data_IF_336871666402
#
_entry.id   IF_336871666402
#
_cell.length_a   1.000
_cell.length_b   1.000
_cell.length_c   1.000
_cell.angle_alpha   90.00
_cell.angle_beta   90.00
_cell.angle_gamma   90.00
#
_symmetry.space_group_name_H-M   'P 1'
#
loop_
_entity.id
_entity.type
_entity.pdbx_description
1 polymer ?
#
# COMPACT_ATOMS: atom_id res chain seq x y z
N UNK A 1 -10.17 8.00 -10.78
CA UNK A 1 -8.80 8.36 -10.67
C UNK A 1 -8.29 6.82 -10.88
N UNK A 2 -7.34 6.80 -12.02
CA UNK A 2 -6.25 6.12 -12.29
C UNK A 2 -4.53 6.29 -12.05
N UNK A 3 -3.87 5.62 -11.58
CA UNK A 3 -2.51 5.67 -11.37
C UNK A 3 -1.32 4.12 -12.12
N UNK A 4 -0.77 4.87 -12.90
CA UNK A 4 0.59 4.14 -13.03
C UNK A 4 1.89 4.25 -12.90
N UNK A 5 2.81 3.29 -12.73
CA UNK A 5 4.01 3.58 -12.44
C UNK A 5 4.86 2.18 -13.33
N UNK A 6 6.60 2.13 -13.76
CA UNK A 6 7.17 1.34 -13.12
C UNK A 6 8.07 1.33 -12.35
N UNK A 7 8.40 0.26 -12.02
CA UNK A 7 9.51 0.13 -10.71
C UNK A 7 10.51 -1.15 -10.97
N UNK A 8 11.37 -0.90 -10.19
CA UNK A 8 12.65 -2.17 -10.56
C UNK A 8 12.97 -2.08 -9.19
N UNK A 9 13.12 -2.98 -8.39
CA UNK A 9 14.02 -3.07 -7.24
C UNK A 9 15.72 -3.22 -7.52
N UNK A 10 16.25 -2.58 -6.92
CA UNK A 10 18.10 -2.82 -7.47
C UNK A 10 18.39 -4.48 -7.41
N UNK A 11 19.15 -4.92 -8.42
CA UNK A 11 19.71 -6.41 -8.19
C UNK A 11 20.27 -6.75 -6.52
N UNK A 12 20.70 -5.95 -6.32
CA UNK A 12 21.16 -6.03 -4.83
C UNK A 12 20.58 -5.76 -3.98
N UNK A 13 19.10 -5.66 -4.02
CA UNK A 13 17.91 -5.05 -3.10
C UNK A 13 17.94 -5.87 -1.73
N UNK A 14 18.26 -5.40 -0.87
CA UNK A 14 18.04 -6.15 0.59
C UNK A 14 16.32 -6.14 1.01
N UNK A 15 16.42 -7.53 1.48
CA UNK A 15 14.80 -7.72 2.13
C UNK A 15 14.84 -6.61 3.71
N UNK A 16 13.89 -5.76 4.02
CA UNK A 16 13.92 -4.43 4.77
C UNK A 16 13.76 -6.03 6.40
N UNK A 17 14.39 -6.05 7.90
CA UNK A 17 13.94 -6.00 8.22
C UNK A 17 12.34 -6.11 9.13
N UNK A 18 12.04 -4.85 8.39
CA UNK A 18 10.50 -4.08 8.93
C UNK A 18 9.94 -4.11 7.66
N UNK A 19 8.43 -4.01 7.63
CA UNK A 19 7.85 -3.47 6.50
C UNK A 19 8.53 -2.51 5.58
N UNK A 20 8.71 -2.39 4.65
CA UNK A 20 8.84 -0.92 3.68
C UNK A 20 7.60 -0.28 3.07
N UNK A 21 6.95 0.30 2.00
CA UNK A 21 6.62 1.01 1.60
C UNK A 21 6.83 1.80 0.42
N UNK A 22 6.48 1.10 -0.63
CA UNK A 22 7.32 1.69 -2.27
C UNK A 22 5.89 2.52 -3.27
N UNK A 23 4.56 2.23 -3.02
CA UNK A 23 3.86 3.46 -2.76
C UNK A 23 2.48 3.11 -1.98
N UNK A 24 1.96 4.38 -2.00
CA UNK A 24 0.68 4.38 -1.47
C UNK A 24 0.05 5.53 -1.81
N UNK A 25 -1.52 5.40 -1.89
CA UNK A 25 -2.26 6.26 -1.56
C UNK A 25 -2.66 6.67 0.32
N UNK A 26 -2.55 8.04 0.82
CA UNK A 26 -2.50 8.34 1.71
C UNK A 26 -3.16 9.27 2.15
N UNK A 27 -4.04 9.20 3.53
CA UNK A 27 -4.83 10.49 4.23
C UNK A 27 -4.31 10.80 5.52
N UNK A 28 -3.86 12.30 5.68
CA UNK A 28 -3.52 12.50 6.31
C UNK A 28 -4.63 12.94 7.62
N UNK A 29 -4.02 12.27 8.68
CA UNK A 29 -4.78 12.77 10.26
C UNK A 29 -4.95 14.41 10.00
N UNK A 30 -6.21 14.61 10.56
CA UNK A 30 -6.34 15.95 10.68
C UNK A 30 -6.60 16.06 12.63
N UNK A 31 -5.55 17.14 13.13
CA UNK A 31 -4.84 17.51 14.17
C UNK A 31 -6.50 18.65 14.47
N UNK A 32 -7.43 17.86 15.24
CA UNK A 32 -8.85 18.79 15.72
C UNK A 32 -10.08 18.41 15.25
N UNK A 33 -10.12 17.98 13.81
CA UNK A 33 -11.29 16.71 13.30
C UNK A 33 -11.61 15.83 13.69
N UNK A 34 -12.92 15.45 13.90
CA UNK A 34 -13.32 13.99 14.02
C UNK A 34 -13.10 13.32 15.44
N UNK A 35 -14.06 12.21 15.89
CA UNK A 35 -14.14 11.57 17.09
C UNK A 35 -12.64 10.54 16.74
N UNK A 36 -12.10 10.88 18.32
CA UNK A 36 -11.14 9.75 18.91
C UNK A 36 -12.09 8.59 19.28
N UNK A 37 -11.60 7.87 18.51
CA UNK A 37 -11.98 6.35 18.68
C UNK A 37 -10.88 5.23 19.34
N UNK A 38 -11.03 4.95 20.26
CA UNK A 38 -10.17 3.58 21.24
C UNK A 38 -9.38 2.95 20.55
N UNK A 39 -7.80 2.76 20.25
CA UNK A 39 -7.87 1.60 19.51
C UNK A 39 -7.17 2.16 17.64
N UNK A 40 -8.29 3.42 17.31
CA UNK A 40 -8.13 3.35 15.80
C UNK A 40 -6.84 4.34 15.88
N UNK A 41 -6.15 4.57 15.04
CA UNK A 41 -5.01 5.50 14.60
C UNK A 41 -5.75 5.89 12.96
N UNK A 42 -6.50 7.00 12.84
CA UNK A 42 -7.01 7.19 11.67
C UNK A 42 -6.15 8.12 10.57
N UNK A 43 -5.94 7.83 9.29
CA UNK A 43 -5.01 8.64 8.62
C UNK A 43 -3.81 7.46 8.07
N UNK A 44 -3.44 7.72 7.27
CA UNK A 44 -1.78 7.27 7.27
C UNK A 44 -2.01 6.41 5.53
N UNK A 45 -1.30 5.54 5.38
CA UNK A 45 -1.62 4.86 4.11
C UNK A 45 -2.49 3.83 4.26
N UNK A 46 -3.82 4.71 3.21
CA UNK A 46 -4.77 3.86 3.45
C UNK A 46 -4.96 2.78 1.99
N UNK A 47 -4.20 2.97 1.07
CA UNK A 47 -4.09 1.67 0.13
C UNK A 47 -2.17 1.70 -0.18
N UNK A 48 -1.70 0.82 -0.32
CA UNK A 48 -0.17 0.58 -0.38
C UNK A 48 0.42 -0.37 -0.53
N UNK A 49 1.38 -0.43 -1.78
CA UNK A 49 2.35 -1.47 -1.78
C UNK A 49 3.32 -1.87 -1.31
N UNK A 50 3.55 -2.66 -0.20
CA UNK A 50 4.54 -2.87 0.76
C UNK A 50 5.31 -4.80 0.40
N UNK A 51 6.78 -4.45 0.72
CA UNK A 51 7.70 -5.05 0.72
C UNK A 51 7.46 -5.72 2.05
N UNK A 52 7.26 -7.23 2.05
CA UNK A 52 7.29 -8.16 2.81
C UNK A 52 8.31 -8.07 4.07
N UNK A 53 8.48 -8.00 5.07
CA UNK A 53 9.94 -8.12 5.95
C UNK A 53 10.42 -9.43 5.96
N UNK A 54 11.41 -9.45 6.26
CA UNK A 54 12.33 -10.77 6.28
C UNK A 54 11.90 -11.93 6.87
N UNK A 55 11.29 -11.91 8.45
CA UNK A 55 10.73 -12.57 8.83
C UNK A 55 9.44 -13.52 8.84
N UNK A 56 8.67 -12.79 7.30
CA UNK A 56 7.29 -13.37 7.11
C UNK A 56 7.62 -13.68 5.71
N UNK A 57 8.53 -13.62 5.17
CA UNK A 57 8.87 -14.13 3.69
C UNK A 57 8.43 -15.39 3.79
N UNK A 58 7.81 -16.23 2.53
CA UNK A 58 7.88 -17.69 2.12
C UNK A 58 8.57 -18.11 1.21
N UNK A 59 9.55 -17.43 0.34
CA UNK A 59 9.86 -17.75 -0.64
C UNK A 59 11.81 -17.48 -0.08
N UNK A 60 12.66 -18.50 -0.44
CA UNK A 60 13.51 -18.67 -0.53
C UNK A 60 14.80 -17.81 -1.24
N UNK A 61 14.14 -17.47 -2.28
CA UNK A 61 15.23 -17.00 -3.59
C UNK A 61 15.39 -15.61 -3.26
N UNK A 62 16.63 -15.55 -3.16
CA UNK A 62 17.56 -14.36 -3.39
C UNK A 62 16.92 -12.88 -4.44
N UNK A 63 16.65 -13.58 -5.67
CA UNK A 63 16.21 -13.22 -7.28
C UNK A 63 14.67 -12.01 -6.94
N UNK A 64 13.96 -12.69 -6.16
CA UNK A 64 13.03 -11.99 -5.84
C UNK A 64 12.78 -11.64 -4.43
N UNK A 65 11.58 -10.68 -4.43
CA UNK A 65 10.97 -10.01 -3.34
C UNK A 65 9.29 -10.01 -3.11
N UNK A 66 9.13 -10.35 -2.40
CA UNK A 66 7.45 -10.21 -2.00
C UNK A 66 6.90 -9.14 -1.84
N UNK A 67 6.07 -9.10 -1.91
CA UNK A 67 5.03 -7.71 -1.86
C UNK A 67 3.73 -7.98 -1.38
N UNK A 68 3.40 -7.10 -0.56
CA UNK A 68 1.59 -7.19 -0.79
C UNK A 68 0.96 -5.74 -1.10
N UNK A 69 -0.28 -6.03 -1.74
CA UNK A 69 -0.91 -4.81 -1.85
C UNK A 69 -2.24 -4.87 -0.41
N UNK A 70 -2.18 -3.79 0.13
CA UNK A 70 -3.40 -3.57 1.52
C UNK A 70 -4.45 -2.31 1.26
N UNK A 71 -4.78 -2.44 1.85
CA UNK A 71 -5.96 -1.31 2.27
C UNK A 71 -6.17 -0.98 3.79
N UNK A 72 -6.20 0.01 4.27
CA UNK A 72 -6.02 0.19 5.59
C UNK A 72 -7.67 1.04 5.68
N UNK A 73 -8.95 0.57 6.82
CA UNK A 73 -9.79 1.22 7.08
C UNK A 73 -10.13 1.05 9.11
N UNK A 74 -10.88 1.29 9.62
CA UNK A 74 -11.32 1.05 10.95
C UNK A 74 -11.06 -0.57 11.49
N UNK A 75 -11.43 -1.73 10.05
CA UNK A 75 -11.69 -3.08 10.86
C UNK A 75 -10.13 -3.50 10.55
N UNK A 76 -9.40 -2.74 9.50
CA UNK A 76 -7.99 -3.46 9.11
C UNK A 76 -7.01 -2.44 9.10
N UNK A 77 -6.59 -2.38 10.58
CA UNK A 77 -5.63 -0.78 10.81
C UNK A 77 -4.45 -1.69 11.20
N UNK A 78 -3.79 -3.33 11.21
CA UNK A 78 -3.08 -3.77 11.50
C UNK A 78 -2.48 -5.03 10.93
N UNK A 79 -0.81 -5.05 10.55
CA UNK A 79 -0.69 -6.52 9.39
C UNK A 79 0.15 -7.21 10.33
N UNK A 80 -0.16 -8.31 10.53
CA UNK A 80 0.70 -9.42 11.76
C UNK A 80 1.49 -10.62 10.95
N UNK A 81 0.40 -11.22 9.80
CA UNK A 81 1.08 -12.16 8.60
C UNK A 81 1.61 -11.55 7.72
N UNK A 82 1.22 -10.23 7.15
CA UNK A 82 1.54 -10.19 5.53
C UNK A 82 0.96 -10.68 4.71
N UNK A 83 0.08 -11.35 5.19
CA UNK A 83 -0.48 -11.67 3.80
C UNK A 83 -2.75 -12.06 4.08
N UNK A 84 -3.15 -12.88 3.17
CA UNK A 84 -4.69 -13.03 3.04
C UNK A 84 -5.38 -13.11 4.69
N UNK A 85 -4.06 -13.40 5.66
CA UNK A 85 -5.20 -14.21 7.28
C UNK A 85 -5.04 -12.37 7.82
N UNK A 86 -4.62 -11.19 7.12
CA UNK A 86 -4.88 -9.71 7.48
C UNK A 86 -5.88 -9.33 6.90
N UNK A 87 -6.86 -8.49 7.14
CA UNK A 87 -8.25 -8.25 7.13
C UNK A 87 -8.27 -7.09 5.74
N UNK A 88 -7.18 -6.36 5.74
CA UNK A 88 -6.86 -5.59 4.71
C UNK A 88 -5.62 -6.07 3.52
N UNK A 89 -5.13 -6.94 3.71
CA UNK A 89 -4.47 -7.26 2.28
C UNK A 89 -5.19 -8.10 1.43
N UNK A 90 -4.80 -7.38 0.22
CA UNK A 90 -6.03 -7.67 -0.87
C UNK A 90 -5.16 -8.60 -1.83
N UNK A 91 -3.87 -8.77 -1.93
CA UNK A 91 -3.00 -9.13 -2.87
C UNK A 91 -1.58 -9.53 -1.79
N UNK A 92 -0.98 -10.78 -2.11
CA UNK A 92 0.51 -11.21 -1.66
C UNK A 92 0.96 -11.92 -3.12
N UNK A 93 1.98 -11.50 -3.24
CA UNK A 93 2.78 -11.96 -4.64
C UNK A 93 4.32 -11.45 -4.64
N UNK A 94 5.21 -11.47 -5.62
CA UNK A 94 6.66 -11.83 -6.12
C UNK A 94 6.61 -10.54 -7.06
N UNK A 95 7.85 -10.03 -6.98
CA UNK A 95 8.82 -9.32 -8.14
C UNK A 95 10.01 -9.47 -8.21
N UNK A 96 10.46 -9.93 -9.70
CA UNK A 96 11.93 -9.96 -9.31
C UNK A 96 12.58 -9.29 -9.14
N UNK A 97 13.84 -8.58 -8.34
CA UNK A 97 14.79 -7.82 -8.39
C UNK A 97 15.86 -7.62 -9.92
N UNK A 98 15.70 -6.57 -10.28
CA UNK A 98 16.99 -5.91 -10.97
C UNK A 98 15.64 -5.86 -12.65
N UNK A 99 14.27 -6.18 -12.38
CA UNK A 99 13.30 -5.92 -13.81
C UNK A 99 12.00 -5.18 -13.25
N UNK A 100 11.97 -4.49 -14.46
CA UNK A 100 11.18 -3.82 -14.35
C UNK A 100 9.32 -4.02 -14.04
N UNK A 101 8.62 -3.67 -13.42
CA UNK A 101 7.37 -4.07 -13.33
C UNK A 101 6.58 -3.21 -12.99
N UNK A 102 5.64 -3.32 -14.13
CA UNK A 102 4.58 -1.97 -14.12
C UNK A 102 3.10 -2.52 -13.59
N UNK A 103 3.22 -1.24 -12.64
CA UNK A 103 2.20 -1.18 -12.01
C UNK A 103 0.99 -0.76 -12.28
N UNK A 104 -0.45 -0.79 -12.60
CA UNK A 104 -1.68 0.27 -12.30
C UNK A 104 -2.73 -0.47 -11.73
N UNK A 105 -3.11 0.82 -10.76
CA UNK A 105 -3.75 1.14 -9.65
C UNK A 105 -5.37 2.13 -10.25
N UNK A 106 -7.10 1.40 -10.10
CA UNK A 106 -7.78 2.53 -10.59
C UNK A 106 -8.78 2.38 -9.15
N UNK A 107 -8.72 3.62 -8.80
CA UNK A 107 -9.47 3.76 -7.68
C UNK A 107 -10.91 4.37 -7.66
N UNK A 108 -12.34 4.00 -7.50
CA UNK A 108 -13.33 4.71 -7.43
C UNK A 108 -13.48 4.91 -5.98
N UNK A 109 -13.86 6.20 -5.25
CA UNK A 109 -14.09 6.47 -4.05
C UNK A 109 -15.62 6.64 -4.46
N UNK A 110 -16.40 5.90 -3.28
CA UNK A 110 -18.11 6.23 -2.71
C UNK A 110 -17.55 6.86 -1.20
N UNK A 111 -18.35 8.02 -0.84
CA UNK A 111 -18.99 8.40 0.49
C UNK A 111 -19.81 7.61 1.00
N UNK A 112 -20.67 6.51 1.75
CA UNK A 112 -21.40 5.76 2.63
C UNK A 112 -21.89 6.17 3.61
N UNK A 113 -22.65 6.85 4.45
CA UNK A 113 -22.36 7.87 5.52
C UNK A 113 -21.24 7.59 6.45
N UNK A 114 -20.84 6.64 7.35
CA UNK A 114 -19.30 7.05 8.03
C UNK A 114 -18.49 6.04 7.20
N UNK A 115 -18.47 5.70 6.30
CA UNK A 115 -17.41 4.78 5.65
C UNK A 115 -16.81 5.48 3.99
N UNK A 116 -15.65 5.33 4.29
CA UNK A 116 -14.95 6.05 2.31
C UNK A 116 -14.63 4.62 2.07
N UNK A 117 -14.71 3.98 0.88
CA UNK A 117 -14.70 2.80 0.09
C UNK A 117 -14.74 3.20 -1.22
N UNK A 118 -15.04 2.16 -2.08
CA UNK A 118 -15.82 1.80 -3.28
C UNK A 118 -14.82 0.69 -3.96
N UNK A 119 -14.15 0.81 -5.27
CA UNK A 119 -13.72 -0.23 -5.94
C UNK A 119 -12.63 0.08 -5.99
N UNK A 120 -11.07 -0.76 -6.12
CA UNK A 120 -9.89 -0.95 -6.11
C UNK A 120 -9.86 -1.74 -7.33
N UNK A 121 -9.01 -1.75 -8.51
CA UNK A 121 -8.45 -2.95 -9.41
C UNK A 121 -6.95 -2.41 -9.39
N UNK A 122 -6.41 -3.78 -9.19
CA UNK A 122 -4.56 -3.14 -9.57
C UNK A 122 -4.52 -4.41 -10.61
N UNK A 123 -3.41 -3.67 -11.39
CA UNK A 123 -2.61 -4.89 -12.44
C UNK A 123 -0.75 -4.78 -12.20
N UNK A 124 -0.78 -5.84 -12.39
CA UNK A 124 0.54 -6.11 -12.86
C UNK A 124 0.93 -6.82 -14.07
N UNK A 125 2.12 -5.90 -14.80
CA UNK A 125 2.56 -6.33 -15.91
C UNK A 125 1.06 -6.34 -17.27
N UNK A 126 0.04 -5.84 -16.88
CA UNK A 126 -0.97 -5.64 -17.37
C UNK A 126 -1.81 -6.58 -16.64
N UNK A 127 -1.40 -7.77 -16.27
CA UNK A 127 -2.66 -8.46 -15.30
C UNK A 127 -3.30 -8.38 -14.62
N UNK A 128 -4.94 -8.16 -13.87
CA UNK A 128 -5.32 -7.75 -12.90
C UNK A 128 -4.95 -8.76 -11.97
N UNK A 129 -4.76 -8.39 -10.97
CA UNK A 129 -4.17 -9.17 -9.49
C UNK A 129 -5.15 -8.46 -9.03
N UNK A 130 -5.63 -7.65 -8.59
CA UNK A 130 -6.78 -7.15 -7.73
C UNK A 130 -8.04 -6.78 -8.12
N UNK A 131 -9.48 -6.59 -7.58
CA UNK A 131 -10.84 -6.46 -8.33
C UNK A 131 -11.66 -6.62 -6.78
N UNK A 132 -10.81 -5.56 -5.37
CA UNK A 132 -11.90 -4.88 -4.29
C UNK A 132 -12.93 -4.09 -4.32
N UNK A 133 -14.31 -4.87 -3.85
CA UNK A 133 -14.77 -3.77 -3.64
C UNK A 133 -15.38 -3.78 -1.99
N UNK A 134 -15.02 -2.69 -1.40
CA UNK A 134 -15.28 -2.43 0.17
C UNK A 134 -14.69 -0.96 0.61
N UNK A 135 -14.67 -1.06 1.95
CA UNK A 135 -14.17 0.25 2.96
C UNK A 135 -12.81 0.43 2.70
N UNK A 136 -12.29 1.61 2.51
CA UNK A 136 -10.92 1.56 2.39
C UNK A 136 -10.16 2.93 2.22
N UNK A 137 -9.50 3.47 3.81
CA UNK A 137 -9.43 4.38 4.14
C UNK A 137 -10.79 4.73 5.29
N UNK A 138 -10.69 6.10 6.04
CA UNK A 138 -10.95 5.94 6.72
C UNK A 138 -12.28 7.61 6.76
N UNK A 139 -13.19 7.71 7.24
CA UNK A 139 -14.94 8.52 6.93
C UNK A 139 -14.11 9.78 7.63
N UNK A 140 -13.98 11.19 6.75
CA UNK A 140 -13.10 12.00 7.75
C UNK A 140 -14.56 12.71 8.79
N UNK A 141 -15.75 12.47 8.40
CA UNK A 141 -16.63 12.96 9.81
C UNK A 141 -16.71 12.01 10.57
N UNK A 142 -16.51 10.75 10.58
CA UNK A 142 -16.35 9.60 11.72
C UNK A 142 -14.99 10.00 12.33
N UNK A 143 -13.72 10.25 12.20
CA UNK A 143 -12.74 9.97 11.96
C UNK A 143 -11.78 11.29 11.48
N UNK A 144 -10.92 11.19 12.49
CA UNK A 144 -10.02 12.53 12.53
C UNK A 144 -8.82 12.36 11.33
N UNK A 145 -9.59 12.24 9.83
CA UNK A 145 -8.52 12.18 8.74
C UNK A 145 -9.11 13.36 7.71
N UNK A 146 -8.49 13.85 6.75
CA UNK A 146 -8.78 14.79 5.86
C UNK A 146 -9.48 13.95 4.69
N UNK A 147 -10.12 14.50 3.85
CA UNK A 147 -10.78 14.06 2.93
C UNK A 147 -10.27 13.86 1.40
N UNK A 148 -8.80 14.91 1.57
CA UNK A 148 -8.16 14.74 0.00
C UNK A 148 -6.66 13.85 0.28
N UNK A 149 -7.15 12.69 -0.38
CA UNK A 149 -5.84 12.11 -0.58
C UNK A 149 -4.33 12.49 -1.55
N UNK A 150 -3.48 12.14 -0.18
CA UNK A 150 -2.22 11.91 -1.51
C UNK A 150 -1.47 10.87 -2.03
N UNK A 151 -0.24 11.02 -2.65
CA UNK A 151 0.16 9.98 -3.48
C UNK A 151 1.37 10.04 -3.49
N UNK A 152 1.81 8.86 -3.28
CA UNK A 152 3.41 8.64 -2.74
C UNK A 152 4.24 7.33 -3.32
N UNK A 153 5.37 7.50 -3.91
CA UNK A 153 6.63 6.43 -4.79
C UNK A 153 7.65 7.20 -3.94
N UNK A 154 8.82 5.83 -3.17
CA UNK A 154 9.73 5.76 -2.23
C UNK A 154 9.82 4.60 -2.48
N UNK A 155 10.64 4.93 -0.52
CA UNK A 155 11.09 4.18 0.33
C UNK A 155 10.97 4.23 1.82
N UNK A 156 9.54 3.96 2.40
CA UNK A 156 8.84 4.61 3.06
C UNK A 156 8.63 3.64 4.33
N UNK A 157 8.80 3.95 5.57
CA UNK A 157 8.88 3.08 6.89
C UNK A 157 9.33 1.65 6.86
N UNK A 158 10.11 0.87 6.97
CA UNK A 158 11.58 1.42 8.12
C UNK A 158 12.75 1.24 7.16
N UNK A 159 13.39 2.01 6.64
CA UNK A 159 14.80 1.83 5.61
C UNK A 159 15.49 1.37 6.50
N UNK A 160 16.34 -0.21 6.19
CA UNK A 160 17.01 -0.80 7.46
C UNK A 160 18.37 0.28 6.85
N UNK A 161 19.29 0.82 8.54
CA UNK A 161 20.20 1.97 8.23
C UNK A 161 21.79 1.18 7.36
N UNK A 162 21.34 -0.01 7.59
CA UNK A 162 22.31 -0.82 7.31
C UNK A 162 22.40 -1.67 5.83
N UNK A 163 21.49 -1.98 5.02
CA UNK A 163 20.69 -2.38 4.26
C UNK A 163 20.40 -1.82 2.54
N UNK A 164 21.03 -2.14 1.54
CA UNK A 164 20.74 -1.97 0.36
C UNK A 164 19.36 -2.24 -0.22
N UNK A 165 18.36 -0.72 -0.41
CA UNK A 165 17.12 -0.76 -0.16
C UNK A 165 16.58 0.69 -1.36
N UNK A 166 17.45 0.40 -2.59
CA UNK A 166 17.35 1.26 -3.57
C UNK A 166 16.32 0.84 -4.45
N UNK A 167 15.37 1.98 -4.87
CA UNK A 167 14.26 1.51 -5.81
C UNK A 167 14.41 2.53 -6.68
N UNK A 168 13.48 2.01 -8.48
CA UNK A 168 13.68 3.07 -9.52
C UNK A 168 12.17 3.08 -9.73
N UNK A 169 11.43 4.00 -10.04
CA UNK A 169 10.47 4.64 -10.95
C UNK A 169 10.51 5.14 -12.11
N UNK A 170 9.79 5.08 -13.04
CA UNK A 170 9.82 5.62 -14.17
C UNK A 170 7.90 5.83 -14.85
N UNK A 171 7.97 5.82 -15.94
CA UNK A 171 6.82 6.25 -16.95
C UNK A 171 5.42 6.27 -15.77
N UNK A 172 5.53 7.39 -14.57
CA UNK A 172 4.76 8.01 -13.86
C UNK A 172 3.28 8.33 -14.18
N UNK A 173 2.30 8.04 -14.57
CA UNK A 173 1.31 8.91 -14.85
C UNK A 173 0.34 8.93 -13.80
N UNK A 174 -0.92 10.05 -13.26
CA UNK A 174 -1.56 10.30 -12.75
C UNK A 174 -2.92 10.79 -14.06
N UNK A 175 -4.05 9.86 -13.89
CA UNK A 175 -5.29 10.76 -14.29
C UNK A 175 -6.61 10.58 -13.91
N UNK A 176 -7.59 11.68 -13.94
CA UNK A 176 -8.49 11.80 -12.71
C UNK A 176 -9.96 11.22 -13.18
#
# INVERSE_FOLDING_TARGET
MQFQFAMKLDPNYDTPPHQMIHFQVFQAASTGKGRKVPGIEPGGPILSLRIVPQSRRSTESDQVQEFIIVVRNPAATKLYYYGTRDPGVLYRGTMRKGVWTRFNFELLSVEKGSETGGRIRAFMNGRQIVDYRGAWGFSPTAYGAWRDLGLELGAYRSADKTGTQTVYFDNIAVSR
#
